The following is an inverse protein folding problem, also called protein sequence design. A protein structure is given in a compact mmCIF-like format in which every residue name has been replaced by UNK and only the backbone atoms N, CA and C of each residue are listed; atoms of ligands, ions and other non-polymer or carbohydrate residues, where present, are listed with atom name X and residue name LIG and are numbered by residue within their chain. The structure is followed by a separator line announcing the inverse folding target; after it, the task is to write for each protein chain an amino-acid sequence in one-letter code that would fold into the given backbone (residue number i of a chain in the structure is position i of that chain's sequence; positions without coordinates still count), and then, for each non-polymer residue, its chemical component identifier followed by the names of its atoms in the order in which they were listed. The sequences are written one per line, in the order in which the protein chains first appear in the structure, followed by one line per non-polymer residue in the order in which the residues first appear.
data_IF_619115239051
#
_entry.id   IF_619115239051
#
_cell.length_a   1.000
_cell.length_b   1.000
_cell.length_c   1.000
_cell.angle_alpha   90.00
_cell.angle_beta   90.00
_cell.angle_gamma   90.00
#
_symmetry.space_group_name_H-M   'P 1'
#
loop_
_entity.id
_entity.type
_entity.pdbx_description
1 polymer ?
#
# COMPACT_ATOMS: atom_id res chain seq x y z
N UNK A 1 -41.55 -8.04 35.05
CA UNK A 1 -40.32 -8.57 35.57
C UNK A 1 -39.25 -8.61 34.77
N UNK A 2 -37.95 -7.94 34.69
CA UNK A 2 -36.99 -7.85 36.05
C UNK A 2 -35.50 -7.00 35.45
N UNK A 3 -35.19 -5.47 36.07
CA UNK A 3 -34.11 -4.90 36.17
C UNK A 3 -33.21 -5.15 36.48
N UNK A 4 -32.26 -5.77 35.82
CA UNK A 4 -31.16 -5.53 36.38
C UNK A 4 -30.08 -4.78 34.95
N UNK A 5 -29.65 -4.00 35.79
CA UNK A 5 -28.24 -2.72 35.36
C UNK A 5 -26.97 -3.68 36.00
N UNK A 6 -25.98 -3.60 35.16
CA UNK A 6 -24.84 -3.45 35.82
C UNK A 6 -23.86 -2.26 35.45
N UNK A 7 -23.35 -2.24 36.37
CA UNK A 7 -22.73 -0.80 36.96
C UNK A 7 -20.67 -1.19 36.74
N UNK A 8 -20.11 -0.37 35.79
CA UNK A 8 -18.48 0.24 36.26
C UNK A 8 -17.71 -0.96 36.12
N UNK A 9 -16.48 -0.44 35.44
CA UNK A 9 -15.38 -0.02 36.07
C UNK A 9 -14.19 0.39 34.59
N UNK A 10 -14.12 1.94 35.18
CA UNK A 10 -13.00 2.17 34.55
C UNK A 10 -11.50 1.79 34.97
N UNK A 11 -10.43 1.94 34.26
CA UNK A 11 -8.95 1.90 34.77
C UNK A 11 -8.36 2.98 33.77
N UNK A 12 -7.67 4.32 34.61
CA UNK A 12 -6.55 4.69 34.58
C UNK A 12 -5.23 4.08 33.93
N UNK A 13 -4.58 4.57 33.14
CA UNK A 13 -3.16 4.19 33.49
C UNK A 13 -2.45 5.60 33.10
N UNK A 14 -2.20 6.25 33.62
CA UNK A 14 -1.22 6.66 33.56
C UNK A 14 0.31 6.62 33.22
N UNK A 15 0.64 8.18 32.13
CA UNK A 15 2.17 9.02 32.14
C UNK A 15 3.22 7.92 32.53
N UNK A 16 4.11 7.69 31.60
CA UNK A 16 6.06 7.88 32.09
C UNK A 16 6.67 8.80 30.91
N UNK A 17 6.73 9.65 31.61
CA UNK A 17 7.66 10.76 31.44
C UNK A 17 8.70 10.44 31.73
N UNK A 18 10.10 10.30 30.65
CA UNK A 18 11.43 10.19 30.69
C UNK A 18 12.34 11.46 30.56
N UNK A 19 12.44 11.78 31.54
CA UNK A 19 13.36 13.20 31.45
C UNK A 19 15.04 12.75 31.40
N UNK A 20 15.43 13.18 30.36
CA UNK A 20 17.03 12.95 30.23
C UNK A 20 17.97 14.20 30.47
N UNK A 21 18.22 13.74 31.64
CA UNK A 21 19.28 13.96 32.70
C UNK A 21 20.84 14.78 31.70
N UNK A 22 21.04 16.26 31.58
CA UNK A 22 22.15 16.95 31.75
C UNK A 22 23.33 16.86 32.10
N UNK A 23 24.74 16.34 31.62
CA UNK A 23 25.43 16.35 32.59
C UNK A 23 26.34 17.97 32.50
N UNK A 24 26.84 17.57 33.84
CA UNK A 24 27.51 19.50 34.16
C UNK A 24 28.82 19.22 33.54
N UNK A 25 29.30 20.12 32.70
CA UNK A 25 30.58 20.98 32.30
C UNK A 25 31.53 20.90 33.09
N UNK A 26 32.43 20.27 33.38
CA UNK A 26 33.56 20.45 34.53
C UNK A 26 34.69 21.74 33.98
N UNK A 27 34.25 23.23 34.74
CA UNK A 27 35.38 24.32 34.80
C UNK A 27 36.87 23.91 34.61
N UNK A 28 37.74 23.64 34.27
CA UNK A 28 38.74 23.82 33.84
C UNK A 28 39.46 25.17 34.45
N UNK A 29 40.58 25.37 35.66
CA UNK A 29 41.14 26.41 35.98
C UNK A 29 41.92 26.77 34.98
N UNK A 30 42.34 28.05 34.63
CA UNK A 30 43.55 28.56 33.72
C UNK A 30 44.68 28.94 34.72
N UNK A 31 45.61 28.14 33.99
CA UNK A 31 47.05 28.52 35.17
C UNK A 31 47.75 29.94 34.46
N UNK A 32 47.51 30.35 35.41
CA UNK A 32 48.42 31.85 35.02
C UNK A 32 49.93 31.53 35.09
N UNK A 33 50.69 32.22 34.05
CA UNK A 33 52.45 31.58 34.27
C UNK A 33 52.86 32.90 32.98
N UNK A 34 53.34 34.01 33.43
CA UNK A 34 54.80 34.60 32.77
C UNK A 34 55.03 34.99 31.52
N UNK A 35 55.18 35.89 30.88
CA UNK A 35 55.26 36.77 29.41
C UNK A 35 56.51 37.59 30.20
N UNK A 36 57.12 37.27 30.23
CA UNK A 36 58.56 37.80 29.94
C UNK A 36 59.84 38.05 28.48
N UNK A 37 59.58 38.67 27.84
CA UNK A 37 60.81 39.59 26.45
C UNK A 37 60.72 38.35 25.95
N UNK A 38 59.92 38.92 24.84
CA UNK A 38 60.48 39.12 23.51
C UNK A 38 59.68 39.82 21.99
N UNK A 39 59.08 41.13 22.61
CA UNK A 39 58.14 42.01 21.99
C UNK A 39 58.35 42.84 20.31
N UNK A 40 60.10 42.12 20.55
CA UNK A 40 60.34 42.74 18.75
C UNK A 40 60.62 42.10 17.61
N UNK A 41 60.61 40.81 17.94
CA UNK A 41 60.79 39.07 16.97
C UNK A 41 59.25 39.04 16.55
N UNK A 42 58.03 39.72 17.19
CA UNK A 42 57.15 38.50 16.85
C UNK A 42 56.13 38.86 15.81
N UNK A 43 56.94 40.47 15.44
CA UNK A 43 55.79 41.00 14.28
C UNK A 43 56.00 40.28 12.45
N UNK A 44 57.22 39.86 12.63
CA UNK A 44 57.42 39.73 11.00
C UNK A 44 57.07 37.89 10.86
N UNK A 45 56.89 37.13 11.70
CA UNK A 45 56.47 35.84 12.08
C UNK A 45 55.00 36.07 11.70
N UNK A 46 54.31 36.78 12.75
CA UNK A 46 52.68 36.69 12.48
C UNK A 46 52.24 37.51 11.29
N UNK A 47 53.23 37.67 10.17
CA UNK A 47 52.79 38.03 8.90
C UNK A 47 52.89 37.07 8.06
N UNK A 48 53.69 35.97 8.28
CA UNK A 48 54.00 35.39 7.36
C UNK A 48 52.79 33.96 7.75
N UNK A 49 52.42 34.16 8.69
CA UNK A 49 51.54 33.11 9.50
C UNK A 49 50.06 33.84 9.19
N UNK A 50 49.79 34.94 9.40
CA UNK A 50 48.51 35.43 8.64
C UNK A 50 48.10 35.11 7.12
N UNK A 51 49.44 34.97 6.13
CA UNK A 51 49.31 34.70 4.74
C UNK A 51 49.76 33.24 4.33
N UNK A 52 50.43 32.30 5.22
CA UNK A 52 49.74 30.91 5.43
C UNK A 52 48.36 30.64 5.48
N UNK A 53 48.00 30.93 6.43
CA UNK A 53 46.64 30.59 7.13
C UNK A 53 45.12 30.88 5.92
N UNK A 54 45.75 32.32 5.02
CA UNK A 54 44.37 32.82 4.08
C UNK A 54 44.62 31.62 3.21
N UNK A 55 46.32 31.12 2.76
CA UNK A 55 46.29 30.15 1.33
C UNK A 55 45.21 28.67 1.81
N UNK A 56 45.59 28.40 3.34
CA UNK A 56 45.09 27.31 3.63
C UNK A 56 43.19 27.57 3.72
N UNK A 57 42.90 28.36 3.94
CA UNK A 57 41.59 29.01 3.82
C UNK A 57 40.72 28.92 2.63
N UNK A 58 41.35 29.18 1.51
CA UNK A 58 41.35 29.09 0.55
C UNK A 58 41.22 27.90 -0.36
N UNK A 59 42.06 27.11 0.10
CA UNK A 59 42.25 25.37 -0.41
C UNK A 59 41.07 24.97 0.20
N UNK A 60 40.78 25.02 1.39
CA UNK A 60 39.73 24.39 1.87
C UNK A 60 38.55 24.72 1.13
N UNK A 61 38.09 25.97 0.79
CA UNK A 61 37.05 26.48 0.78
C UNK A 61 37.22 25.98 -1.19
N UNK A 62 37.62 25.95 -1.82
CA UNK A 62 37.77 25.20 -3.23
C UNK A 62 37.72 23.78 -2.76
N UNK A 63 38.25 22.96 -2.21
CA UNK A 63 37.77 21.57 -1.95
C UNK A 63 36.30 21.48 -1.85
N UNK A 64 35.72 22.22 -0.98
CA UNK A 64 34.89 22.02 -0.50
C UNK A 64 33.31 22.49 -1.92
N UNK A 65 33.63 23.36 -2.25
CA UNK A 65 32.71 24.14 -4.10
C UNK A 65 33.55 22.66 -4.75
N UNK A 66 34.29 21.78 -4.44
CA UNK A 66 34.54 20.79 -5.69
C UNK A 66 33.47 19.87 -5.31
N UNK A 67 33.93 19.38 -4.03
CA UNK A 67 32.75 17.70 -3.92
C UNK A 67 31.38 18.51 -3.66
N UNK A 68 31.01 19.46 -3.51
CA UNK A 68 29.54 20.58 -4.02
C UNK A 68 29.08 19.80 -5.15
N UNK A 69 30.25 20.24 -6.41
CA UNK A 69 29.48 20.14 -7.35
C UNK A 69 29.32 18.36 -8.39
N UNK A 70 30.99 17.92 -7.35
CA UNK A 70 30.85 16.30 -8.01
C UNK A 70 29.15 15.94 -7.56
N UNK A 71 28.93 15.69 -6.06
CA UNK A 71 27.84 15.43 -5.55
C UNK A 71 26.65 15.64 -6.79
N UNK A 72 26.50 17.12 -6.83
CA UNK A 72 25.05 17.54 -7.45
C UNK A 72 25.11 17.05 -9.23
N UNK A 73 26.19 16.77 -9.85
CA UNK A 73 26.07 15.93 -10.97
C UNK A 73 26.32 14.51 -10.57
N UNK A 74 26.51 13.48 -9.55
CA UNK A 74 26.08 12.28 -9.38
C UNK A 74 24.75 12.30 -8.96
N UNK A 75 23.83 13.11 -8.15
CA UNK A 75 22.66 13.17 -8.08
C UNK A 75 21.42 13.42 -9.39
N UNK A 76 22.34 13.97 -9.76
CA UNK A 76 21.55 14.53 -11.29
C UNK A 76 21.61 13.07 -12.16
N UNK A 77 22.93 12.74 -12.38
CA UNK A 77 22.94 11.37 -13.52
C UNK A 77 21.80 10.16 -12.34
N UNK A 78 21.38 10.20 -11.19
CA UNK A 78 20.97 9.13 -10.57
C UNK A 78 19.33 9.53 -11.20
N UNK A 79 19.21 10.91 -10.77
CA UNK A 79 17.56 11.41 -11.07
C UNK A 79 17.65 11.07 -12.45
N UNK A 80 18.57 11.04 -13.66
CA UNK A 80 18.48 10.88 -15.05
C UNK A 80 18.11 9.22 -15.10
N UNK A 81 18.60 8.64 -14.75
CA UNK A 81 18.57 6.77 -14.68
C UNK A 81 17.49 6.85 -13.94
N UNK A 82 16.95 7.23 -12.95
CA UNK A 82 15.50 7.05 -12.38
C UNK A 82 14.07 6.95 -13.24
N UNK A 83 14.36 8.30 -13.78
CA UNK A 83 13.54 9.03 -14.54
C UNK A 83 13.53 7.95 -16.06
N UNK A 84 14.71 7.26 -16.86
CA UNK A 84 14.24 6.76 -17.82
C UNK A 84 14.02 5.61 -17.21
N UNK A 85 14.21 5.03 -16.15
CA UNK A 85 13.95 3.52 -15.16
C UNK A 85 12.41 3.68 -15.26
N UNK A 86 11.55 4.93 -15.03
CA UNK A 86 10.38 4.84 -15.00
C UNK A 86 9.43 4.61 -16.21
N UNK A 87 10.02 5.34 -17.00
CA UNK A 87 9.87 5.58 -18.55
C UNK A 87 9.60 4.08 -18.82
N UNK A 88 10.80 3.84 -18.88
CA UNK A 88 11.05 2.38 -19.23
C UNK A 88 9.48 1.07 -18.51
N UNK A 89 9.42 1.15 -17.60
CA UNK A 89 8.56 0.59 -16.47
C UNK A 89 7.12 0.89 -17.13
N UNK A 90 6.57 1.84 -17.54
CA UNK A 90 5.23 2.43 -18.01
C UNK A 90 4.87 1.78 -18.71
N UNK A 91 5.28 1.78 -19.51
CA UNK A 91 4.98 1.27 -20.98
C UNK A 91 4.71 -0.08 -20.75
N UNK A 92 6.23 -1.13 -20.39
CA UNK A 92 5.89 -2.46 -19.69
C UNK A 92 4.52 -2.82 -19.27
N UNK A 93 4.13 -2.13 -18.05
CA UNK A 93 2.92 -2.18 -17.20
C UNK A 93 1.71 -2.62 -17.93
N UNK A 94 2.08 -1.55 -18.99
CA UNK A 94 0.39 -1.42 -19.83
C UNK A 94 0.60 -2.75 -20.89
N UNK A 95 1.43 -2.75 -21.32
CA UNK A 95 1.58 -4.04 -21.98
C UNK A 95 1.12 -4.95 -21.30
N UNK A 96 1.12 -5.52 -20.22
CA UNK A 96 0.68 -6.45 -19.32
C UNK A 96 -1.08 -6.91 -19.12
N UNK A 97 -1.40 -5.24 -19.55
CA UNK A 97 -2.62 -5.10 -19.25
C UNK A 97 -3.41 -5.02 -19.95
N UNK A 98 -3.05 -4.94 -21.75
CA UNK A 98 -3.44 -5.20 -23.21
C UNK A 98 -3.35 -6.63 -23.30
N UNK A 99 -2.10 -7.55 -22.49
CA UNK A 99 -2.69 -9.04 -23.14
C UNK A 99 -2.95 -10.28 -21.89
N UNK A 100 -3.07 -9.01 -20.88
CA UNK A 100 -3.76 -10.06 -19.67
C UNK A 100 -5.24 -10.22 -19.77
N UNK A 101 -5.74 -11.38 -19.34
CA UNK A 101 -7.34 -11.58 -19.30
C UNK A 101 -7.91 -10.56 -18.58
N UNK A 102 -9.15 -9.77 -18.47
CA UNK A 102 -10.10 -8.93 -18.37
C UNK A 102 -10.85 -9.90 -17.03
N UNK A 103 -11.13 -8.88 -16.17
CA UNK A 103 -12.16 -9.66 -15.25
C UNK A 103 -13.33 -8.84 -14.89
N UNK A 104 -14.79 -9.09 -14.55
CA UNK A 104 -15.29 -8.41 -14.13
C UNK A 104 -15.92 -8.67 -12.98
N UNK A 105 -16.09 -7.62 -11.96
CA UNK A 105 -16.26 -7.31 -10.39
C UNK A 105 -18.15 -6.82 -10.18
N UNK A 106 -18.10 -7.39 -9.00
CA UNK A 106 -19.71 -7.05 -8.53
C UNK A 106 -20.52 -7.59 -8.65
N UNK A 107 -20.54 -9.18 -9.48
CA UNK A 107 -21.93 -9.41 -10.53
C UNK A 107 -22.72 -10.29 -9.22
N UNK A 108 -23.94 -10.10 -9.54
CA UNK A 108 -25.08 -10.43 -8.72
C UNK A 108 -26.51 -10.13 -9.43
N UNK A 109 -27.41 -11.27 -9.75
CA UNK A 109 -28.81 -10.93 -9.99
C UNK A 109 -29.69 -9.55 -9.62
N UNK A 110 -29.39 -9.08 -8.44
CA UNK A 110 -29.74 -7.77 -8.29
C UNK A 110 -29.08 -6.40 -8.68
N UNK A 111 -27.88 -6.84 -9.23
CA UNK A 111 -27.15 -5.54 -9.49
C UNK A 111 -27.49 -5.78 -11.18
N UNK A 112 -27.66 -4.69 -11.89
CA UNK A 112 -27.87 -4.93 -13.22
C UNK A 112 -26.27 -4.57 -13.74
N UNK A 113 -26.16 -5.00 -14.75
CA UNK A 113 -24.91 -5.84 -15.44
C UNK A 113 -24.66 -5.45 -16.71
N UNK A 114 -24.82 -4.53 -17.39
CA UNK A 114 -24.70 -4.98 -19.27
C UNK A 114 -23.56 -4.71 -19.54
N UNK A 115 -22.09 -4.48 -18.71
CA UNK A 115 -20.64 -4.86 -19.22
C UNK A 115 -20.35 -6.61 -19.37
N UNK A 116 -21.72 -7.31 -18.99
CA UNK A 116 -21.51 -8.53 -18.77
C UNK A 116 -21.64 -9.39 -20.47
N UNK A 117 -21.87 -8.77 -21.22
CA UNK A 117 -22.15 -8.60 -22.64
C UNK A 117 -21.05 -7.90 -23.60
N UNK A 118 -20.53 -6.52 -23.13
CA UNK A 118 -20.07 -5.69 -23.60
C UNK A 118 -18.54 -6.00 -23.94
N UNK A 119 -18.31 -6.63 -22.88
CA UNK A 119 -16.56 -7.05 -22.70
C UNK A 119 -16.22 -8.35 -22.61
N UNK A 120 -14.97 -8.50 -22.73
CA UNK A 120 -14.26 -10.12 -22.70
C UNK A 120 -13.61 -9.93 -22.01
N UNK A 121 -14.63 -10.72 -20.48
CA UNK A 121 -13.69 -11.07 -19.74
C UNK A 121 -13.47 -12.59 -19.77
N UNK A 122 -12.61 -13.05 -19.10
CA UNK A 122 -12.09 -14.62 -18.73
C UNK A 122 -12.31 -14.93 -17.21
N UNK A 123 -12.70 -13.71 -16.30
CA UNK A 123 -12.93 -14.34 -14.82
C UNK A 123 -14.08 -13.14 -14.36
N UNK A 124 -14.87 -13.67 -13.87
CA UNK A 124 -16.25 -13.14 -13.14
C UNK A 124 -16.18 -13.43 -11.77
N UNK A 125 -16.30 -12.32 -11.05
CA UNK A 125 -16.02 -12.42 -9.36
C UNK A 125 -17.68 -12.04 -8.66
N UNK A 126 -18.18 -12.98 -8.29
CA UNK A 126 -19.65 -13.19 -8.10
C UNK A 126 -19.74 -12.66 -6.38
N UNK A 127 -20.80 -11.55 -6.03
CA UNK A 127 -20.91 -11.47 -4.51
C UNK A 127 -22.01 -12.55 -4.22
N UNK A 128 -21.74 -14.06 -3.25
CA UNK A 128 -22.40 -14.52 -3.43
C UNK A 128 -23.97 -14.44 -2.30
N UNK A 129 -24.17 -13.31 -1.43
CA UNK A 129 -24.87 -12.48 -0.67
C UNK A 129 -25.24 -10.89 -0.71
N UNK A 130 -25.80 -10.47 -1.61
CA UNK A 130 -26.21 -8.97 -1.96
C UNK A 130 -27.66 -8.87 -1.23
N UNK A 131 -27.32 -7.64 -0.52
CA UNK A 131 -28.68 -7.23 -0.12
C UNK A 131 -29.39 -8.05 1.22
N UNK A 132 -28.82 -9.01 1.67
CA UNK A 132 -29.41 -10.20 2.54
C UNK A 132 -30.09 -11.31 0.84
N UNK A 133 -29.76 -11.24 -0.11
CA UNK A 133 -30.55 -11.94 -1.05
C UNK A 133 -29.20 -12.93 -2.05
N UNK A 134 -29.23 -13.73 -1.31
CA UNK A 134 -28.37 -14.86 -2.00
C UNK A 134 -28.49 -15.29 -3.52
N UNK A 135 -27.22 -15.68 -4.22
CA UNK A 135 -27.27 -15.44 -5.57
C UNK A 135 -27.78 -16.77 -5.94
N UNK A 136 -28.16 -18.28 -5.07
CA UNK A 136 -28.97 -19.35 -5.15
C UNK A 136 -30.64 -19.26 -5.82
N UNK A 137 -30.73 -18.09 -4.99
CA UNK A 137 -32.16 -17.83 -4.80
C UNK A 137 -32.78 -17.80 -6.33
N UNK A 138 -31.69 -17.59 -7.53
CA UNK A 138 -31.83 -17.11 -8.87
C UNK A 138 -31.79 -18.03 -9.75
N UNK A 139 -32.09 -19.06 -10.18
CA UNK A 139 -31.15 -20.76 -10.80
C UNK A 139 -31.63 -20.14 -12.26
N UNK A 140 -31.97 -19.23 -12.92
CA UNK A 140 -32.01 -18.55 -14.31
C UNK A 140 -30.53 -18.29 -14.78
N UNK A 141 -30.46 -17.29 -13.36
CA UNK A 141 -28.83 -16.40 -13.50
C UNK A 141 -28.28 -17.22 -13.45
N UNK A 142 -28.12 -17.90 -12.23
CA UNK A 142 -26.75 -19.13 -12.04
C UNK A 142 -26.79 -19.84 -13.07
N UNK A 143 -27.24 -20.69 -13.98
CA UNK A 143 -27.70 -21.33 -15.23
C UNK A 143 -26.59 -20.49 -16.34
N UNK A 144 -26.99 -19.21 -16.37
CA UNK A 144 -26.78 -18.31 -17.24
C UNK A 144 -25.06 -17.56 -17.24
N UNK A 145 -24.83 -18.06 -15.87
CA UNK A 145 -23.80 -17.32 -15.70
C UNK A 145 -22.79 -18.32 -15.82
N UNK A 146 -23.16 -20.00 -15.49
CA UNK A 146 -22.42 -21.16 -15.77
C UNK A 146 -22.50 -21.40 -17.68
N UNK A 147 -23.07 -20.77 -18.10
CA UNK A 147 -23.44 -21.27 -19.78
C UNK A 147 -21.87 -19.66 -20.13
N UNK A 148 -21.93 -18.92 -19.41
CA UNK A 148 -20.75 -18.06 -20.20
C UNK A 148 -19.54 -18.58 -20.41
N UNK A 149 -19.41 -19.91 -19.86
CA UNK A 149 -17.69 -20.64 -19.67
C UNK A 149 -16.69 -19.87 -19.16
N UNK A 150 -16.86 -19.23 -17.79
CA UNK A 150 -15.89 -17.81 -17.20
C UNK A 150 -15.13 -19.02 -16.46
N UNK A 151 -14.02 -18.30 -16.02
CA UNK A 151 -13.39 -18.75 -14.28
C UNK A 151 -14.45 -17.68 -13.54
N UNK A 152 -15.16 -18.50 -12.54
CA UNK A 152 -15.79 -17.67 -11.50
C UNK A 152 -14.84 -17.88 -10.21
N UNK A 153 -15.29 -17.02 -9.37
CA UNK A 153 -14.51 -16.86 -8.71
C UNK A 153 -15.55 -15.83 -7.26
N UNK A 154 -15.18 -15.95 -6.19
CA UNK A 154 -15.87 -15.43 -4.61
C UNK A 154 -15.44 -14.04 -4.34
N UNK A 155 -16.62 -13.38 -4.67
CA UNK A 155 -16.27 -11.45 -4.48
C UNK A 155 -16.98 -10.95 -3.32
N UNK A 156 -15.98 -11.20 -1.86
CA UNK A 156 -16.68 -10.96 -0.68
C UNK A 156 -17.68 -11.94 -0.28
N UNK A 157 -18.85 -11.44 1.07
CA UNK A 157 -19.96 -11.92 1.41
C UNK A 157 -20.84 -11.38 0.63
N UNK A 158 -21.37 -10.16 1.47
CA UNK A 158 -22.05 -9.01 1.07
C UNK A 158 -21.71 -7.86 0.30
N UNK A 159 -20.04 -7.94 0.51
CA UNK A 159 -19.93 -6.66 -0.68
C UNK A 159 -19.98 -5.03 0.45
N UNK A 160 -20.14 -5.56 1.88
CA UNK A 160 -19.87 -4.08 2.43
C UNK A 160 -18.75 -3.93 2.29
N UNK A 161 -18.94 -2.63 2.90
CA UNK A 161 -17.52 -1.23 2.77
C UNK A 161 -16.42 -1.94 4.41
N UNK A 162 -15.12 -2.23 3.55
CA UNK A 162 -14.07 -2.89 4.60
C UNK A 162 -14.76 -4.17 4.93
N UNK A 163 -15.31 -4.71 4.48
CA UNK A 163 -16.23 -6.26 4.92
C UNK A 163 -14.61 -7.07 5.47
N UNK A 164 -13.85 -7.18 4.87
CA UNK A 164 -12.85 -7.84 5.19
C UNK A 164 -11.59 -7.59 5.54
N UNK A 165 -11.36 -5.92 5.86
CA UNK A 165 -10.33 -5.12 6.75
C UNK A 165 -10.23 -5.68 8.62
N UNK A 166 -11.45 -6.18 8.85
CA UNK A 166 -11.79 -6.56 10.42
C UNK A 166 -11.61 -7.78 9.89
N UNK A 167 -11.62 -8.88 11.60
CA UNK A 167 -11.73 -10.45 11.51
C UNK A 167 -13.24 -10.46 10.95
N UNK A 168 -13.49 -11.18 10.02
CA UNK A 168 -14.70 -11.59 9.81
C UNK A 168 -15.16 -13.08 10.60
N UNK A 169 -16.43 -13.33 10.40
CA UNK A 169 -16.56 -14.52 11.29
C UNK A 169 -16.57 -16.25 10.43
N UNK A 170 -16.18 -17.18 10.45
CA UNK A 170 -16.15 -18.49 10.20
C UNK A 170 -17.22 -18.94 9.48
N UNK A 171 -18.15 -18.90 10.27
CA UNK A 171 -19.65 -18.77 10.16
C UNK A 171 -20.49 -18.04 8.21
N UNK A 172 -19.81 -16.95 8.64
CA UNK A 172 -20.32 -15.72 7.40
C UNK A 172 -19.64 -16.35 5.61
N UNK A 173 -17.96 -17.07 6.05
CA UNK A 173 -17.14 -17.70 4.66
C UNK A 173 -17.60 -18.95 4.63
N UNK A 174 -17.97 -19.92 5.41
CA UNK A 174 -18.81 -21.21 5.44
C UNK A 174 -20.31 -21.10 4.70
N UNK A 175 -20.94 -19.74 4.96
CA UNK A 175 -22.56 -19.45 4.14
C UNK A 175 -21.90 -19.19 2.49
N UNK A 176 -21.02 -18.15 2.81
CA UNK A 176 -20.42 -17.69 1.53
C UNK A 176 -20.16 -18.69 0.55
N UNK A 177 -19.47 -19.93 1.25
CA UNK A 177 -19.19 -21.16 0.12
C UNK A 177 -20.32 -21.57 0.00
N UNK A 178 -21.55 -22.14 0.43
CA UNK A 178 -22.39 -22.77 0.59
C UNK A 178 -23.53 -22.25 -0.60
N UNK A 179 -23.67 -20.72 -0.24
CA UNK A 179 -24.41 -20.32 -1.62
C UNK A 179 -23.75 -20.07 -2.88
N UNK A 180 -22.91 -20.03 -2.44
CA UNK A 180 -21.98 -20.36 -3.78
C UNK A 180 -22.14 -22.27 -5.05
N UNK A 181 -21.51 -22.76 -3.80
CA UNK A 181 -21.98 -23.72 -4.70
C UNK A 181 -23.04 -24.68 -4.73
N UNK A 182 -23.89 -24.15 -3.71
CA UNK A 182 -25.71 -24.07 -4.58
C UNK A 182 -26.00 -23.81 -5.87
N UNK A 183 -25.15 -22.64 -5.99
CA UNK A 183 -25.91 -21.72 -7.53
C UNK A 183 -24.80 -22.64 -8.55
N UNK A 184 -23.98 -22.98 -8.30
CA UNK A 184 -22.54 -23.20 -9.25
C UNK A 184 -22.19 -24.80 -9.12
N UNK A 185 -22.71 -25.49 -8.36
CA UNK A 185 -22.32 -26.91 -8.44
C UNK A 185 -21.21 -27.37 -7.42
N UNK A 186 -20.25 -26.15 -7.23
CA UNK A 186 -18.92 -26.85 -7.28
C UNK A 186 -18.29 -25.39 -6.30
N UNK A 187 -17.38 -25.89 -5.40
CA UNK A 187 -17.00 -25.06 -4.48
C UNK A 187 -15.71 -23.97 -4.84
N UNK A 188 -16.00 -22.53 -4.58
CA UNK A 188 -15.27 -21.51 -5.07
C UNK A 188 -13.63 -21.96 -4.59
N UNK A 189 -12.72 -21.52 -5.69
CA UNK A 189 -11.57 -22.09 -5.67
C UNK A 189 -10.62 -20.97 -5.33
N UNK A 190 -11.10 -19.85 -5.73
CA UNK A 190 -10.79 -18.31 -6.10
C UNK A 190 -11.78 -17.26 -5.20
N UNK A 191 -10.71 -16.16 -4.20
CA UNK A 191 -11.60 -14.87 -3.62
C UNK A 191 -10.75 -14.17 -4.26
N UNK A 192 -11.42 -12.90 -4.54
CA UNK A 192 -10.94 -11.47 -4.45
C UNK A 192 -11.52 -10.51 -3.27
N UNK A 193 -11.21 -10.21 -2.75
CA UNK A 193 -11.95 -9.10 -1.73
C UNK A 193 -12.49 -7.65 -2.00
N UNK A 194 -13.64 -7.46 -1.85
CA UNK A 194 -14.10 -5.95 -2.16
C UNK A 194 -13.15 -4.97 -1.75
N UNK A 195 -13.28 -4.14 -2.54
CA UNK A 195 -12.38 -3.26 -2.52
C UNK A 195 -10.36 -3.53 -2.07
N UNK A 196 -10.36 -4.86 -2.90
CA UNK A 196 -9.05 -5.41 -2.19
C UNK A 196 -8.16 -5.47 -1.14
N UNK A 197 -9.23 -4.71 -0.12
CA UNK A 197 -8.96 -5.10 0.95
C UNK A 197 -9.09 -6.25 2.29
N UNK A 198 -8.05 -6.57 2.62
CA UNK A 198 -7.99 -7.84 3.52
C UNK A 198 -7.13 -8.00 4.72
N UNK A 199 -7.43 -8.48 5.30
CA UNK A 199 -6.35 -8.89 7.13
C UNK A 199 -5.30 -10.17 6.42
N UNK A 200 -4.57 -9.95 7.34
CA UNK A 200 -3.69 -11.24 7.65
C UNK A 200 -4.37 -12.43 8.14
N UNK A 201 -5.09 -12.41 9.25
CA UNK A 201 -6.23 -13.92 9.82
C UNK A 201 -6.81 -13.68 8.90
N UNK A 202 -7.55 -12.78 7.98
CA UNK A 202 -8.86 -13.73 7.01
C UNK A 202 -8.50 -14.21 5.96
N UNK A 203 -7.13 -13.92 5.21
CA UNK A 203 -6.28 -14.34 4.39
C UNK A 203 -6.26 -16.10 4.81
N UNK A 204 -5.44 -16.12 6.36
CA UNK A 204 -4.93 -17.32 6.56
C UNK A 204 -6.43 -18.17 6.92
N UNK A 205 -7.52 -17.80 7.03
CA UNK A 205 -8.91 -18.17 6.93
C UNK A 205 -9.58 -18.68 5.76
N UNK A 206 -9.46 -17.60 4.82
CA UNK A 206 -9.81 -18.20 3.54
C UNK A 206 -9.09 -19.70 2.99
N UNK A 207 -7.14 -19.43 3.06
CA UNK A 207 -6.40 -20.56 3.10
C UNK A 207 -7.06 -21.75 3.79
N UNK A 208 -7.36 -21.98 4.82
CA UNK A 208 -7.70 -23.19 5.30
C UNK A 208 -9.39 -23.63 4.41
N UNK A 209 -10.17 -23.28 4.02
CA UNK A 209 -10.54 -23.54 2.58
C UNK A 209 -10.25 -24.21 1.59
N UNK A 210 -8.98 -23.74 1.32
CA UNK A 210 -8.25 -23.92 -0.12
C UNK A 210 -8.68 -22.92 -1.28
N UNK A 211 -9.01 -21.85 -0.09
CA UNK A 211 -9.24 -20.63 -1.39
C UNK A 211 -8.02 -19.99 -1.93
N UNK A 212 -7.74 -19.72 -3.14
CA UNK A 212 -6.57 -18.51 -3.32
C UNK A 212 -7.03 -17.05 -3.10
N UNK A 213 -6.25 -16.50 -2.67
CA UNK A 213 -6.52 -14.75 -2.07
C UNK A 213 -6.08 -13.92 -3.69
N UNK A 214 -7.07 -13.21 -4.36
CA UNK A 214 -6.33 -12.42 -5.07
C UNK A 214 -6.20 -11.17 -4.99
N UNK A 215 -4.65 -10.19 -4.88
CA UNK A 215 -4.23 -9.14 -4.27
C UNK A 215 -4.36 -8.33 -5.12
N UNK A 216 -4.16 -6.83 -4.41
CA UNK A 216 -3.51 -5.57 -5.65
C UNK A 216 -2.94 -6.03 -6.93
N UNK A 217 -1.93 -6.78 -6.93
CA UNK A 217 -0.97 -7.05 -8.35
C UNK A 217 -2.25 -7.80 -9.01
N UNK A 218 -3.05 -8.52 -9.38
CA UNK A 218 -4.10 -8.90 -10.00
C UNK A 218 -4.55 -7.43 -10.55
N UNK A 219 -4.91 -6.13 -9.84
CA UNK A 219 -5.65 -5.85 -10.69
C UNK A 219 -4.77 -4.27 -10.91
N UNK A 220 -3.25 -4.04 -10.57
CA UNK A 220 -2.31 -3.49 -11.71
C UNK A 220 -2.07 -4.19 -12.95
N UNK A 221 -2.60 -5.49 -12.98
CA UNK A 221 -1.71 -6.56 -14.26
C UNK A 221 -2.94 -6.73 -15.41
N UNK A 222 -4.38 -6.39 -14.70
CA UNK A 222 -5.71 -6.71 -15.44
C UNK A 222 -6.55 -5.57 -15.43
N UNK A 223 -7.53 -6.11 -16.68
CA UNK A 223 -8.73 -4.94 -16.80
C UNK A 223 -9.33 -5.27 -15.88
N UNK A 224 -9.78 -4.37 -15.19
CA UNK A 224 -11.38 -4.67 -13.97
C UNK A 224 -12.02 -3.99 -14.25
N UNK A 225 -13.30 -4.93 -14.70
CA UNK A 225 -14.38 -4.02 -14.59
C UNK A 225 -15.89 -3.71 -13.77
N UNK A 226 -16.70 -2.84 -13.62
CA UNK A 226 -17.62 -3.15 -12.49
C UNK A 226 -18.87 -2.88 -13.09
N UNK A 227 -20.02 -3.60 -12.44
CA UNK A 227 -21.24 -3.25 -13.20
C UNK A 227 -21.88 -1.73 -12.84
N UNK A 228 -21.29 -1.67 -11.85
CA UNK A 228 -22.38 -0.22 -11.90
C UNK A 228 -21.18 1.03 -12.41
N UNK A 229 -20.19 1.10 -12.25
CA UNK A 229 -18.91 2.36 -12.83
C UNK A 229 -18.71 2.39 -11.09
N UNK A 230 -18.64 1.91 -10.13
CA UNK A 230 -18.11 2.52 -8.74
C UNK A 230 -16.58 1.80 -8.44
N UNK A 231 -16.15 1.82 -9.72
CA UNK A 231 -15.14 1.89 -8.71
C UNK A 231 -14.29 2.99 -9.26
N UNK A 232 -12.92 3.23 -9.04
CA UNK A 232 -11.66 4.34 -8.87
C UNK A 232 -11.90 5.13 -10.29
N UNK A 233 -11.69 4.30 -11.27
CA UNK A 233 -12.05 4.63 -12.93
C UNK A 233 -13.25 3.93 -13.39
N UNK A 234 -13.98 4.19 -14.17
CA UNK A 234 -15.37 4.16 -14.76
C UNK A 234 -14.76 3.31 -16.49
N UNK A 235 -15.75 2.45 -16.42
CA UNK A 235 -15.27 0.95 -17.37
C UNK A 235 -14.82 1.67 -18.47
N UNK A 236 -15.24 3.07 -19.44
CA UNK A 236 -14.45 3.12 -20.27
C UNK A 236 -13.01 4.23 -20.36
N UNK A 237 -12.50 3.83 -19.27
CA UNK A 237 -11.37 4.68 -19.16
C UNK A 237 -10.16 3.17 -19.01
N UNK A 238 -10.91 2.33 -17.95
CA UNK A 238 -10.19 0.93 -17.76
C UNK A 238 -10.04 0.36 -19.07
N UNK A 239 -10.90 0.68 -20.38
CA UNK A 239 -11.07 -0.06 -21.47
C UNK A 239 -9.43 0.54 -22.08
N UNK A 240 -9.33 1.84 -22.14
CA UNK A 240 -8.53 2.91 -22.62
C UNK A 240 -7.10 2.40 -22.58
N UNK A 241 -6.55 2.29 -21.13
CA UNK A 241 -5.48 2.04 -20.47
C UNK A 241 -4.98 0.38 -20.12
#
# INVERSE_FOLDING_TARGET
MEKKKNKNTSKENSSKDNGKKARPIKTIKPLKKEATVNEKRNKKDNKKSKESKKNQDKKSEKRDLNKNNEWKEKVKKILILLGLFILLIIPLLSLTRIVNPAQLDDLHPSIDCPEIEKYNFNTIWVIPKFEGIPVSEDPEWCEMILSLNKTIGLHGYMHSYKEFEEKINASEIEEAIEIFEDCFGFKPSLFKPPQLVISEENQELLREYDITVRNNLNQITRKSYHCNDGGIFPNWFVQLI
#
